data_IF_672670647639
#
_entry.id   IF_672670647639
#
_cell.length_a   1.000
_cell.length_b   1.000
_cell.length_c   1.000
_cell.angle_alpha   90.00
_cell.angle_beta   90.00
_cell.angle_gamma   90.00
#
_symmetry.space_group_name_H-M   'P 1'
#
loop_
_entity.id
_entity.type
_entity.pdbx_description
1 polymer ?
#
# COMPACT_ATOMS: atom_id res chain seq x y z
N UNK A 1 16.56 37.95 -14.92
CA UNK A 1 15.59 37.27 -15.60
C UNK A 1 15.49 36.44 -14.10
N UNK A 2 13.99 36.45 -14.07
CA UNK A 2 13.51 35.55 -12.58
C UNK A 2 13.06 34.33 -13.30
N UNK A 3 13.83 33.24 -12.67
CA UNK A 3 13.07 31.75 -12.99
C UNK A 3 12.01 31.20 -12.46
N UNK A 4 11.32 30.65 -13.34
CA UNK A 4 10.04 30.60 -12.60
C UNK A 4 10.23 29.61 -11.46
N UNK A 5 9.40 30.42 -10.25
CA UNK A 5 9.27 29.05 -8.95
C UNK A 5 8.25 28.22 -9.71
N UNK A 6 8.90 26.51 -10.28
CA UNK A 6 7.85 26.03 -10.13
C UNK A 6 7.53 24.98 -9.46
N UNK A 7 6.49 25.54 -8.98
CA UNK A 7 5.57 24.30 -7.99
C UNK A 7 6.36 23.06 -8.22
N UNK A 8 6.84 22.02 -7.52
CA UNK A 8 6.88 20.43 -7.33
C UNK A 8 5.49 20.00 -7.27
N UNK A 9 4.45 20.11 -7.76
CA UNK A 9 3.29 19.36 -7.91
C UNK A 9 3.69 17.98 -7.75
N UNK A 10 3.27 17.14 -6.71
CA UNK A 10 2.97 15.90 -6.08
C UNK A 10 2.62 14.96 -7.22
N UNK A 11 2.47 14.24 -8.35
CA UNK A 11 1.89 13.88 -9.00
C UNK A 11 0.43 13.47 -8.24
N UNK A 12 -0.73 13.71 -8.88
CA UNK A 12 -1.59 13.45 -9.02
C UNK A 12 -2.06 11.52 -8.70
N UNK A 13 -2.28 10.78 -7.61
CA UNK A 13 -2.52 9.79 -7.14
C UNK A 13 -3.67 9.00 -7.09
N UNK A 14 -4.74 8.51 -8.08
CA UNK A 14 -5.81 7.85 -8.14
C UNK A 14 -5.85 6.23 -7.95
N UNK A 15 -6.81 5.90 -7.46
CA UNK A 15 -6.64 4.42 -6.56
C UNK A 15 -7.93 3.98 -7.62
N UNK A 16 -7.83 3.08 -8.88
CA UNK A 16 -8.66 2.07 -9.69
C UNK A 16 -8.99 0.73 -9.63
N UNK A 17 -9.70 0.44 -10.01
CA UNK A 17 -9.69 -0.89 -10.63
C UNK A 17 -9.22 -0.91 -12.14
N UNK A 18 -8.34 -1.78 -12.04
CA UNK A 18 -7.92 -2.45 -13.56
C UNK A 18 -8.95 -3.04 -14.32
N UNK A 19 -8.54 -2.41 -15.66
CA UNK A 19 -9.51 -2.93 -16.73
C UNK A 19 -8.82 -3.30 -18.01
N UNK A 20 -8.05 -2.69 -18.57
CA UNK A 20 -7.12 -2.71 -19.90
C UNK A 20 -6.17 -4.26 -19.51
N UNK A 21 -6.05 -4.96 -20.72
CA UNK A 21 -4.55 -5.59 -20.72
C UNK A 21 -3.76 -4.98 -20.51
N UNK A 22 -2.96 -3.72 -20.65
CA UNK A 22 -1.77 -3.18 -20.19
C UNK A 22 -1.96 -2.79 -19.16
N UNK A 23 -2.93 -2.50 -18.20
CA UNK A 23 -3.11 -2.59 -16.62
C UNK A 23 -2.99 -3.63 -16.01
N UNK A 24 -3.13 -5.07 -16.67
CA UNK A 24 -3.00 -6.17 -16.30
C UNK A 24 -1.60 -6.78 -16.50
N UNK A 25 -1.15 -6.50 -17.36
CA UNK A 25 0.51 -6.30 -17.84
C UNK A 25 1.42 -5.68 -16.68
N UNK A 26 0.72 -4.63 -16.72
CA UNK A 26 1.29 -3.65 -15.65
C UNK A 26 1.53 -4.22 -14.33
N UNK A 27 0.47 -4.98 -13.80
CA UNK A 27 0.39 -5.13 -12.51
C UNK A 27 1.31 -6.72 -12.39
N UNK A 28 0.79 -7.30 -13.40
CA UNK A 28 2.03 -9.04 -13.18
C UNK A 28 3.40 -8.57 -13.36
N UNK A 29 4.00 -7.58 -14.10
CA UNK A 29 5.39 -7.31 -14.26
C UNK A 29 5.55 -6.82 -12.73
N UNK A 30 4.80 -6.05 -11.78
CA UNK A 30 5.16 -4.61 -10.93
C UNK A 30 5.00 -5.82 -9.75
N UNK A 31 4.28 -7.07 -9.57
CA UNK A 31 4.27 -8.10 -9.03
C UNK A 31 5.44 -9.36 -8.59
N UNK A 32 5.49 -9.53 -10.45
CA UNK A 32 6.56 -10.45 -10.43
C UNK A 32 7.87 -9.78 -10.17
N UNK A 33 8.13 -9.11 -10.34
CA UNK A 33 9.23 -8.20 -10.43
C UNK A 33 9.91 -8.00 -8.56
N UNK A 34 8.85 -7.58 -8.07
CA UNK A 34 8.63 -7.76 -6.57
C UNK A 34 9.03 -8.70 -6.08
N UNK A 35 8.51 -10.12 -6.51
CA UNK A 35 8.51 -11.37 -5.79
C UNK A 35 9.44 -12.07 -5.76
N UNK A 36 10.26 -11.60 -6.92
CA UNK A 36 12.07 -12.20 -7.30
C UNK A 36 12.94 -11.55 -6.14
N UNK A 37 12.47 -10.32 -6.31
CA UNK A 37 13.48 -9.43 -5.56
C UNK A 37 13.27 -9.87 -3.71
N UNK A 38 12.01 -9.75 -3.31
CA UNK A 38 11.75 -10.08 -2.02
C UNK A 38 11.80 -11.55 -1.76
N UNK A 39 12.17 -12.69 -2.36
CA UNK A 39 12.58 -13.92 -2.61
C UNK A 39 11.35 -14.62 -2.13
N UNK A 40 9.88 -14.28 -2.74
CA UNK A 40 8.44 -14.77 -2.08
C UNK A 40 8.31 -15.58 -3.24
N UNK A 41 8.38 -17.23 -3.16
CA UNK A 41 8.44 -18.17 -4.09
C UNK A 41 6.89 -18.63 -3.90
N UNK A 42 6.45 -17.94 -3.09
CA UNK A 42 4.73 -19.49 -3.00
C UNK A 42 3.72 -18.70 -3.72
N UNK A 43 3.40 -19.84 -4.97
CA UNK A 43 2.70 -19.87 -5.55
C UNK A 43 1.00 -19.55 -5.26
N UNK A 44 0.82 -19.69 -4.05
CA UNK A 44 -0.47 -19.53 -3.22
C UNK A 44 -1.06 -17.58 -3.46
N UNK A 45 0.42 -16.86 -4.07
CA UNK A 45 0.01 -15.06 -4.18
C UNK A 45 -0.09 -15.15 -5.88
N UNK A 46 -0.20 -16.05 -6.24
CA UNK A 46 -0.33 -15.65 -7.79
C UNK A 46 -1.72 -15.38 -7.72
N UNK A 47 -1.89 -14.38 -8.60
CA UNK A 47 -3.37 -13.84 -8.93
C UNK A 47 -4.29 -14.76 -9.88
N UNK A 48 -5.22 -15.45 -9.21
CA UNK A 48 -6.37 -16.27 -9.82
C UNK A 48 -7.38 -15.46 -10.70
N UNK A 49 -7.79 -15.79 -11.44
CA UNK A 49 -9.42 -15.59 -12.27
C UNK A 49 -10.15 -15.07 -11.21
N UNK A 50 -10.22 -15.12 -9.91
CA UNK A 50 -11.00 -14.66 -9.05
C UNK A 50 -10.87 -13.35 -8.50
N UNK A 51 -9.43 -12.95 -8.34
CA UNK A 51 -8.84 -11.74 -7.76
C UNK A 51 -9.21 -10.37 -8.55
N UNK A 52 -9.85 -9.86 -7.84
CA UNK A 52 -10.14 -8.54 -8.44
C UNK A 52 -8.91 -7.40 -8.30
N UNK A 53 -8.01 -6.90 -8.99
CA UNK A 53 -7.02 -6.04 -9.37
C UNK A 53 -7.01 -4.97 -9.24
N UNK A 54 -6.33 -4.07 -8.46
CA UNK A 54 -6.20 -2.68 -8.18
C UNK A 54 -5.35 -1.99 -8.47
N UNK A 55 -5.38 -0.28 -8.97
CA UNK A 55 -4.06 -0.04 -8.82
C UNK A 55 -4.11 1.55 -8.36
N UNK A 56 -2.51 2.00 -7.94
CA UNK A 56 -3.29 3.43 -7.81
C UNK A 56 -2.24 4.01 -9.40
N UNK A 57 -3.02 4.73 -9.97
CA UNK A 57 -1.91 5.23 -11.08
C UNK A 57 -2.11 6.89 -11.14
N UNK A 58 -0.59 7.31 -11.71
CA UNK A 58 -0.45 8.20 -11.84
C UNK A 58 -1.19 9.41 -12.89
N UNK A 59 -1.04 10.40 -13.10
CA UNK A 59 -1.69 11.37 -14.29
C UNK A 59 -1.43 10.95 -15.77
N UNK A 60 -0.33 10.00 -15.76
CA UNK A 60 0.28 9.63 -17.32
C UNK A 60 -0.22 7.95 -17.31
N UNK A 61 -1.12 7.78 -16.50
CA UNK A 61 -1.22 6.34 -16.23
C UNK A 61 -0.86 5.49 -15.69
N UNK A 62 0.56 5.59 -15.05
CA UNK A 62 1.87 4.69 -15.00
C UNK A 62 0.95 4.33 -13.57
N UNK A 63 1.19 2.61 -13.55
CA UNK A 63 1.04 2.44 -12.10
C UNK A 63 2.06 2.40 -10.82
N UNK A 64 1.89 3.18 -10.16
CA UNK A 64 2.46 3.58 -8.91
C UNK A 64 2.60 2.05 -7.54
N UNK A 65 1.63 1.45 -8.10
CA UNK A 65 0.84 0.63 -6.81
C UNK A 65 0.33 -0.29 -7.09
N UNK A 66 0.06 -1.61 -6.77
CA UNK A 66 -0.92 -2.46 -6.69
C UNK A 66 -1.77 -3.28 -5.43
N UNK A 67 -2.69 -3.74 -5.68
CA UNK A 67 -3.53 -4.77 -4.40
C UNK A 67 -4.40 -5.59 -5.43
N UNK A 68 -4.42 -6.69 -4.89
CA UNK A 68 -5.73 -7.69 -4.96
C UNK A 68 -6.78 -7.88 -3.90
N UNK A 69 -7.77 -7.87 -4.22
CA UNK A 69 -9.06 -8.61 -3.47
C UNK A 69 -9.53 -9.38 -3.97
N UNK A 70 -9.96 -10.78 -2.92
CA UNK A 70 -10.56 -12.04 -3.45
C UNK A 70 -11.07 -12.19 -2.39
N UNK A 71 -12.44 -12.92 -2.58
CA UNK A 71 -13.36 -14.12 -1.71
C UNK A 71 -12.27 -14.95 -1.54
N UNK A 72 -12.80 -15.69 -0.09
CA UNK A 72 -11.94 -16.93 0.50
C UNK A 72 -12.78 -17.80 0.32
N UNK A 73 -12.40 -18.98 -0.21
CA UNK A 73 -12.81 -20.32 -0.16
C UNK A 73 -12.95 -21.00 1.51
N UNK A 74 -13.17 -21.94 1.80
CA UNK A 74 -13.47 -22.22 3.16
C UNK A 74 -12.64 -22.16 3.75
N UNK A 75 -11.44 -23.29 2.86
CA UNK A 75 -10.22 -23.51 4.00
C UNK A 75 -9.51 -22.17 4.08
N UNK A 76 -9.31 -21.32 3.36
CA UNK A 76 -9.14 -19.81 3.32
C UNK A 76 -9.58 -19.16 4.81
N UNK A 77 -10.98 -19.27 4.65
CA UNK A 77 -11.79 -18.67 5.77
C UNK A 77 -11.39 -19.21 7.18
N UNK A 78 -11.44 -20.68 7.32
CA UNK A 78 -11.08 -21.35 8.47
C UNK A 78 -10.01 -21.16 8.99
N UNK A 79 -8.73 -20.89 7.92
CA UNK A 79 -7.62 -20.69 8.60
C UNK A 79 -7.73 -19.12 9.33
N UNK A 80 -8.47 -18.51 8.72
CA UNK A 80 -8.14 -16.77 9.00
C UNK A 80 -8.79 -16.57 10.32
N UNK A 81 -10.25 -17.66 10.28
CA UNK A 81 -11.06 -17.54 11.42
C UNK A 81 -10.49 -17.96 12.74
N UNK A 82 -9.54 -18.74 12.30
CA UNK A 82 -8.86 -20.25 13.72
C UNK A 82 -8.11 -18.61 14.51
N UNK A 83 -7.66 -17.79 13.86
CA UNK A 83 -6.25 -16.71 14.03
C UNK A 83 -6.82 -15.19 14.23
N UNK A 84 -8.34 -14.51 14.12
CA UNK A 84 -8.03 -13.17 13.99
C UNK A 84 -9.28 -13.47 15.78
N UNK A 85 -9.13 -12.78 16.62
CA UNK A 85 -9.81 -12.53 17.54
C UNK A 85 -11.43 -11.85 17.61
N UNK A 86 -11.84 -12.57 16.53
CA UNK A 86 -13.26 -11.98 16.23
C UNK A 86 -14.59 -13.19 16.55
N UNK A 87 -15.41 -12.60 17.26
CA UNK A 87 -17.15 -13.51 16.90
C UNK A 87 -17.47 -13.78 15.71
N UNK A 88 -17.75 -14.99 15.34
CA UNK A 88 -17.89 -15.14 13.81
C UNK A 88 -19.68 -15.88 13.89
N UNK A 89 -20.51 -14.89 13.22
CA UNK A 89 -21.88 -15.64 12.89
C UNK A 89 -21.53 -16.63 11.69
N UNK A 90 -22.35 -17.39 11.09
CA UNK A 90 -22.79 -18.18 10.32
C UNK A 90 -22.25 -17.52 9.04
N UNK A 91 -22.66 -16.61 8.54
CA UNK A 91 -22.95 -15.73 7.24
C UNK A 91 -22.12 -14.48 7.34
N UNK A 92 -20.71 -14.45 7.82
CA UNK A 92 -19.89 -13.77 7.48
C UNK A 92 -18.78 -13.49 5.90
N UNK A 93 -19.20 -12.61 5.67
CA UNK A 93 -18.40 -12.12 4.25
C UNK A 93 -16.82 -11.55 4.67
N UNK A 94 -16.10 -12.48 4.08
CA UNK A 94 -14.14 -12.01 4.25
C UNK A 94 -14.27 -11.98 3.26
N UNK A 95 -13.07 -11.01 2.50
CA UNK A 95 -12.12 -10.42 1.63
C UNK A 95 -10.57 -10.63 2.23
N UNK A 96 -10.07 -11.13 1.42
CA UNK A 96 -8.73 -10.97 1.14
C UNK A 96 -8.13 -10.22 0.73
N UNK A 97 -6.97 -9.15 1.28
CA UNK A 97 -6.45 -8.38 0.55
C UNK A 97 -5.03 -9.23 0.14
N UNK A 98 -4.81 -9.00 -1.45
CA UNK A 98 -3.43 -10.01 -1.34
C UNK A 98 -2.59 -9.03 -2.56
N UNK A 99 -1.16 -9.35 -2.98
CA UNK A 99 -0.31 -8.16 -3.40
C UNK A 99 0.03 -6.84 -2.87
N UNK A 100 -0.07 -6.41 -2.19
CA UNK A 100 0.13 -5.10 -1.73
C UNK A 100 1.77 -4.46 -2.29
N UNK A 101 2.12 -3.97 -3.09
CA UNK A 101 3.25 -3.45 -3.75
C UNK A 101 3.37 -1.90 -4.24
N UNK A 102 3.90 -1.45 -3.88
CA UNK A 102 4.12 0.12 -4.80
C UNK A 102 5.72 0.16 -5.32
N UNK A 103 5.74 0.74 -6.23
CA UNK A 103 6.72 0.71 -7.57
C UNK A 103 7.74 1.15 -6.36
N UNK A 104 9.06 1.58 -6.26
CA UNK A 104 10.23 2.39 -6.24
C UNK A 104 10.06 3.50 -6.38
N UNK A 105 10.06 4.37 -7.16
CA UNK A 105 10.11 5.43 -7.60
C UNK A 105 8.99 6.35 -6.25
N UNK A 106 7.59 5.68 -6.12
CA UNK A 106 6.69 5.78 -5.37
C UNK A 106 6.53 5.58 -3.91
N UNK A 107 8.48 5.33 -3.11
CA UNK A 107 7.92 4.78 -1.98
C UNK A 107 8.13 6.22 -1.18
N UNK A 108 7.34 6.54 -0.18
CA UNK A 108 7.88 7.66 0.46
C UNK A 108 6.65 8.60 0.20
N UNK A 109 5.87 8.22 -0.94
CA UNK A 109 4.52 9.18 -1.49
C UNK A 109 3.65 8.44 -0.14
N UNK A 110 2.31 9.68 -0.98
CA UNK A 110 0.74 9.11 -0.82
C UNK A 110 0.64 7.79 -1.48
N UNK A 111 0.92 7.19 -2.13
CA UNK A 111 0.22 6.09 -2.84
C UNK A 111 0.15 4.72 -2.30
N UNK A 112 1.08 4.33 -1.32
CA UNK A 112 0.97 3.56 -0.05
C UNK A 112 -0.60 4.02 0.58
N UNK A 113 -0.44 4.77 1.11
CA UNK A 113 -1.76 5.58 1.75
C UNK A 113 -3.13 5.53 0.65
N UNK A 114 -3.14 6.02 -0.16
CA UNK A 114 -4.09 5.54 -1.43
C UNK A 114 -4.68 4.35 -1.70
N UNK A 115 -3.20 3.23 -1.60
CA UNK A 115 -3.88 2.11 -1.77
C UNK A 115 -4.53 1.15 -1.10
N UNK A 116 -4.13 1.31 0.38
CA UNK A 116 -4.84 0.64 1.83
C UNK A 116 -5.75 1.57 2.02
N UNK A 117 -6.46 2.94 1.47
CA UNK A 117 -7.71 3.48 1.59
C UNK A 117 -8.71 2.84 1.00
N UNK A 118 -8.15 3.16 -0.63
CA UNK A 118 -8.95 2.80 -1.83
C UNK A 118 -9.21 1.07 -1.57
N UNK A 119 -8.45 0.02 -1.52
CA UNK A 119 -8.78 -1.57 -1.02
C UNK A 119 -9.63 -1.57 0.17
N UNK A 120 -9.74 -0.93 1.11
CA UNK A 120 -10.65 -0.57 2.30
C UNK A 120 -12.17 -0.60 1.70
N UNK A 121 -12.28 0.33 0.70
CA UNK A 121 -13.43 0.97 0.27
C UNK A 121 -13.96 0.13 -0.92
N UNK A 122 -13.20 -0.11 -1.59
CA UNK A 122 -13.85 -1.48 -2.10
C UNK A 122 -13.84 -3.05 -1.48
N UNK A 123 -13.59 -3.18 -0.64
CA UNK A 123 -14.13 -4.47 0.65
C UNK A 123 -14.95 -3.98 1.00
N UNK A 124 -15.56 -2.43 1.72
CA UNK A 124 -17.10 -2.69 1.64
C UNK A 124 -18.07 -2.56 0.75
N UNK A 125 -17.38 -2.24 -0.57
CA UNK A 125 -18.27 -2.07 -1.73
C UNK A 125 -18.86 -3.34 -2.02
N UNK A 126 -18.11 -4.32 -1.70
CA UNK A 126 -18.05 -5.44 -2.30
C UNK A 126 -18.65 -6.48 -0.80
N UNK A 127 -19.71 -5.73 0.09
CA UNK A 127 -20.05 -6.45 1.10
C UNK A 127 -18.91 -7.18 1.92
N UNK A 128 -17.65 -6.80 2.46
CA UNK A 128 -17.04 -7.45 2.76
C UNK A 128 -17.48 -7.12 4.87
N UNK A 129 -17.56 -7.75 5.47
CA UNK A 129 -17.79 -7.48 6.93
C UNK A 129 -16.74 -7.55 7.76
N UNK A 130 -15.74 -8.60 6.80
CA UNK A 130 -13.63 -7.99 7.51
C UNK A 130 -13.00 -8.50 6.38
N UNK A 131 -12.44 -7.63 6.61
CA UNK A 131 -10.60 -7.57 6.06
C UNK A 131 -9.66 -8.04 6.29
N UNK A 132 -8.95 -8.91 5.53
CA UNK A 132 -7.96 -9.79 6.44
C UNK A 132 -6.86 -9.56 5.26
N UNK A 133 -5.29 -10.03 5.56
CA UNK A 133 -4.34 -10.41 5.09
C UNK A 133 -3.17 -10.90 5.51
N UNK A 134 -2.28 -11.39 4.83
CA UNK A 134 -1.16 -11.48 5.58
C UNK A 134 0.07 -10.17 4.98
N UNK A 135 0.62 -9.87 6.06
CA UNK A 135 1.74 -8.30 5.75
C UNK A 135 3.21 -9.13 6.70
N UNK A 136 4.42 -8.51 5.97
CA UNK A 136 5.74 -8.90 6.34
C UNK A 136 5.99 -8.09 7.38
N UNK A 137 6.86 -8.83 8.31
CA UNK A 137 7.21 -7.54 9.95
C UNK A 137 7.58 -6.24 9.37
N UNK A 138 8.13 -5.51 8.31
CA UNK A 138 8.27 -4.33 7.86
C UNK A 138 7.39 -3.43 7.65
N UNK A 139 6.71 -4.05 7.03
CA UNK A 139 5.32 -3.38 6.58
C UNK A 139 4.28 -3.01 7.41
N UNK A 140 4.21 -3.94 8.93
CA UNK A 140 2.95 -4.50 9.88
C UNK A 140 2.45 -2.74 10.16
N UNK A 141 4.10 -2.53 10.98
CA UNK A 141 3.97 -0.64 11.16
C UNK A 141 2.95 -0.07 10.37
N UNK A 142 3.51 0.17 9.22
CA UNK A 142 2.43 0.73 8.29
C UNK A 142 0.86 0.36 7.92
N UNK A 143 0.53 -0.63 8.08
CA UNK A 143 -0.66 -1.04 8.05
C UNK A 143 -1.66 -1.05 9.32
N UNK A 144 -1.06 -1.14 10.54
CA UNK A 144 -1.62 -0.22 11.86
C UNK A 144 -2.07 1.08 11.75
N UNK A 145 -1.22 1.65 11.09
CA UNK A 145 -1.67 3.17 11.07
C UNK A 145 -2.77 3.42 10.13
N UNK A 146 -3.13 2.68 9.25
CA UNK A 146 -4.52 2.71 8.61
C UNK A 146 -5.68 1.88 9.34
N UNK A 147 -5.12 1.61 10.45
CA UNK A 147 -6.34 0.23 11.77
C UNK A 147 -6.58 -0.85 11.58
N UNK A 148 -5.37 -1.12 10.27
CA UNK A 148 -5.41 -3.02 10.37
C UNK A 148 -4.80 -3.68 11.91
N UNK A 149 -5.22 -4.20 12.53
CA UNK A 149 -4.68 -4.96 13.85
C UNK A 149 -4.26 -6.57 13.39
N UNK A 150 -2.99 -6.35 13.79
CA UNK A 150 -2.69 -7.92 14.05
C UNK A 150 -3.15 -9.18 14.84
N UNK A 151 -3.88 -9.75 14.23
CA UNK A 151 -4.74 -11.12 14.69
C UNK A 151 -4.35 -11.38 15.66
N UNK A 152 -2.38 -12.05 15.42
CA UNK A 152 -1.66 -13.01 16.23
C UNK A 152 -0.71 -11.77 16.54
N UNK A 153 0.14 -11.98 18.08
CA UNK A 153 1.38 -11.37 18.32
C UNK A 153 2.50 -12.66 17.85
N UNK A 154 2.53 -13.96 17.73
CA UNK A 154 3.19 -15.02 17.07
C UNK A 154 3.34 -14.53 15.79
N UNK A 155 4.91 -14.82 15.62
CA UNK A 155 5.62 -14.36 13.69
C UNK A 155 5.14 -15.65 13.17
N UNK A 156 4.28 -15.65 11.85
CA UNK A 156 4.15 -16.90 11.50
C UNK A 156 5.39 -16.77 10.29
N UNK A 157 5.46 -18.08 9.49
CA UNK A 157 6.35 -18.29 8.26
C UNK A 157 5.88 -18.68 6.68
N UNK A 158 5.00 -17.74 6.47
CA UNK A 158 3.59 -17.95 5.69
C UNK A 158 4.23 -17.87 3.76
N UNK A 159 4.80 -17.13 4.15
CA UNK A 159 5.65 -16.51 2.15
C UNK A 159 6.84 -16.70 1.89
N UNK A 160 6.86 -18.30 2.75
CA UNK A 160 8.18 -19.47 2.23
C UNK A 160 9.59 -18.55 2.64
N UNK A 161 9.74 -17.58 3.66
CA UNK A 161 11.38 -17.26 3.63
C UNK A 161 11.22 -17.28 5.43
N UNK A 162 11.55 -18.44 6.06
CA UNK A 162 11.97 -18.78 7.42
C UNK A 162 12.46 -17.56 8.19
N UNK A 163 13.40 -17.11 7.68
CA UNK A 163 13.79 -15.38 8.22
C UNK A 163 12.87 -14.25 8.31
N UNK A 164 12.12 -14.33 7.75
CA UNK A 164 11.13 -13.08 7.64
C UNK A 164 9.64 -13.72 8.38
N UNK A 165 9.45 -13.11 9.37
CA UNK A 165 8.30 -12.80 10.24
C UNK A 165 7.23 -12.41 9.62
N UNK A 166 6.15 -13.53 9.12
CA UNK A 166 4.83 -13.06 8.35
C UNK A 166 3.83 -12.67 9.67
N UNK A 167 2.80 -11.84 9.63
CA UNK A 167 1.82 -11.61 10.39
C UNK A 167 0.68 -11.35 9.73
N UNK A 168 -1.02 -11.93 10.02
CA UNK A 168 -1.91 -11.61 9.80
C UNK A 168 -2.65 -10.41 10.23
N UNK A 169 -2.61 -10.01 9.28
CA UNK A 169 -3.75 -8.10 9.49
C UNK A 169 -5.02 -8.54 9.41
N UNK A 170 -6.10 -7.94 10.04
CA UNK A 170 -7.32 -7.96 9.60
C UNK A 170 -8.14 -6.38 10.19
N UNK A 171 -9.59 -6.00 9.73
CA UNK A 171 -9.98 -5.10 10.12
C UNK A 171 -11.27 -5.48 10.06
N UNK A 172 -12.30 -5.10 11.23
CA UNK A 172 -13.50 -5.34 11.16
C UNK A 172 -14.89 -4.15 10.99
N UNK A 173 -15.44 -4.23 9.56
CA UNK A 173 -16.57 -3.40 9.72
C UNK A 173 -17.56 -3.43 9.69
N UNK A 174 -17.62 -4.71 11.31
CA UNK A 174 -19.33 -4.80 11.36
C UNK A 174 -19.25 -3.90 12.68
N UNK A 175 -18.27 -3.13 13.11
CA UNK A 175 -18.07 -2.57 14.50
C UNK A 175 -18.95 -1.29 14.51
N UNK A 176 -19.91 -0.85 14.83
CA UNK A 176 -20.39 0.26 14.51
C UNK A 176 -19.40 1.95 14.57
N UNK A 177 -19.40 2.58 13.32
CA UNK A 177 -18.64 3.76 12.85
C UNK A 177 -17.67 2.99 12.34
N UNK A 178 -17.23 2.14 12.06
CA UNK A 178 -15.46 1.43 12.04
C UNK A 178 -15.29 1.81 10.48
N UNK A 179 -15.93 2.00 9.56
CA UNK A 179 -16.11 2.56 8.44
C UNK A 179 -15.76 3.76 8.54
N UNK A 180 -16.48 4.79 8.97
CA UNK A 180 -15.82 6.32 9.34
C UNK A 180 -15.34 6.46 9.62
N UNK A 181 -14.35 5.58 10.72
CA UNK A 181 -13.43 5.82 11.48
C UNK A 181 -11.86 5.54 10.58
N UNK A 182 -12.01 4.38 9.57
CA UNK A 182 -11.77 3.72 8.88
C UNK A 182 -10.99 4.91 7.71
N UNK A 183 -12.35 5.40 6.95
CA UNK A 183 -12.29 6.99 6.17
C UNK A 183 -11.41 8.15 6.98
N UNK A 184 -11.91 8.48 7.80
CA UNK A 184 -11.26 9.55 8.65
C UNK A 184 -9.66 9.54 9.21
N UNK A 185 -9.15 8.31 9.35
CA UNK A 185 -7.96 7.78 9.38
C UNK A 185 -6.75 7.54 8.39
N UNK A 186 -7.70 7.17 7.55
CA UNK A 186 -6.89 7.30 5.91
C UNK A 186 -6.60 8.60 5.24
N UNK A 187 -7.33 9.58 5.10
CA UNK A 187 -7.91 10.72 4.71
C UNK A 187 -6.62 11.77 5.66
N UNK A 188 -6.37 11.46 6.68
CA UNK A 188 -5.42 11.72 7.88
C UNK A 188 -3.86 11.40 7.35
N UNK A 189 -4.01 10.15 7.03
CA UNK A 189 -2.46 9.84 6.72
C UNK A 189 -2.25 10.41 5.32
N UNK A 190 -2.88 10.50 4.37
CA UNK A 190 -2.96 10.82 3.08
C UNK A 190 -2.99 12.39 3.12
N UNK A 191 -3.24 13.05 3.81
CA UNK A 191 -2.64 14.44 3.84
C UNK A 191 -1.38 14.64 4.35
N UNK A 192 -1.45 13.60 5.31
CA UNK A 192 0.24 13.55 5.93
C UNK A 192 1.06 13.38 5.25
N UNK A 193 0.96 12.30 4.77
CA UNK A 193 1.81 12.14 3.49
C UNK A 193 2.05 13.26 2.58
N UNK A 194 1.02 13.96 1.92
CA UNK A 194 1.01 14.83 0.62
C UNK A 194 2.30 15.82 1.24
N UNK A 195 1.76 16.44 2.52
CA UNK A 195 2.91 17.44 3.17
C UNK A 195 4.39 16.84 3.31
N UNK A 196 4.55 15.73 4.35
CA UNK A 196 5.75 15.17 3.95
C UNK A 196 6.60 15.32 2.60
N UNK A 197 6.04 15.24 1.25
CA UNK A 197 6.58 15.16 0.33
C UNK A 197 6.88 16.94 0.12
N UNK A 198 5.93 17.58 0.20
CA UNK A 198 6.15 19.26 -0.08
C UNK A 198 7.62 19.76 0.69
N UNK A 199 7.67 19.17 2.20
CA UNK A 199 8.46 19.67 2.92
C UNK A 199 9.51 18.75 2.53
N UNK A 200 10.16 17.81 2.04
CA UNK A 200 10.99 17.29 1.47
C UNK A 200 11.69 17.53 0.50
N UNK A 201 10.82 17.79 -0.54
CA UNK A 201 10.92 18.86 -1.71
C UNK A 201 11.94 20.32 -1.47
N UNK A 202 11.15 20.82 -0.44
CA UNK A 202 11.99 22.46 -0.28
C UNK A 202 13.06 22.10 0.52
N UNK A 203 13.14 21.07 1.21
CA UNK A 203 14.79 20.66 1.75
C UNK A 203 15.92 20.50 0.95
N UNK A 204 15.34 19.73 -0.29
CA UNK A 204 16.31 19.54 -1.05
C UNK A 204 16.82 20.40 -2.02
N UNK A 205 15.89 21.27 -2.85
CA UNK A 205 15.72 22.87 -3.15
C UNK A 205 16.60 23.87 -2.61
N UNK A 206 16.74 23.74 -1.08
CA UNK A 206 17.27 24.68 -0.28
C UNK A 206 19.07 24.07 -0.15
N UNK A 207 18.99 22.87 -0.04
CA UNK A 207 20.44 22.26 -0.07
C UNK A 207 21.31 22.46 -1.40
N UNK A 208 20.35 22.46 -2.62
CA UNK A 208 21.33 22.75 -3.56
C UNK A 208 21.52 24.16 -4.19
N UNK A 209 20.90 25.25 -3.59
CA UNK A 209 20.83 26.41 -3.43
C UNK A 209 22.13 26.86 -2.46
N UNK A 210 22.62 26.04 -1.38
CA UNK A 210 24.04 26.29 -0.17
C UNK A 210 24.67 25.57 -1.19
N UNK A 211 24.77 24.68 -1.81
CA UNK A 211 25.75 24.06 -2.79
C UNK A 211 26.43 24.97 -3.86
N UNK A 212 25.46 25.76 -4.23
CA UNK A 212 25.93 26.34 -5.67
C UNK A 212 26.38 27.26 -5.21
N UNK A 213 26.27 28.41 -4.16
CA UNK A 213 27.08 29.41 -3.48
C UNK A 213 28.39 29.09 -3.22
N UNK A 214 28.57 27.60 -2.51
CA UNK A 214 29.76 27.59 -2.46
C UNK A 214 31.44 27.65 -3.48
N UNK A 215 30.78 27.21 -4.78
CA UNK A 215 31.64 26.89 -5.70
C UNK A 215 32.04 28.46 -6.27
N UNK A 216 31.35 29.08 -5.92
CA UNK A 216 31.79 30.31 -6.65
C UNK A 216 32.58 31.54 -6.11
N UNK A 217 33.49 30.92 -4.66
CA UNK A 217 34.17 31.79 -4.15
C UNK A 217 35.56 31.14 -3.94
N UNK A 218 36.64 31.08 -5.48
CA UNK A 218 38.23 30.36 -5.15
C UNK A 218 38.64 31.59 -5.76
N UNK A 219 38.92 32.97 -5.37
CA UNK A 219 40.10 33.55 -6.01
C UNK A 219 41.94 32.94 -6.40
N UNK A 220 41.63 32.85 -7.90
CA UNK A 220 42.84 32.55 -8.39
C UNK A 220 44.06 33.75 -7.60
N UNK A 221 44.88 33.14 -6.26
CA UNK A 221 46.01 34.65 -6.40
C UNK A 221 47.36 33.99 -7.35
N UNK A 222 47.26 35.16 -7.95
CA UNK A 222 48.56 35.06 -9.22
C UNK A 222 49.84 35.07 -7.85
#
# INVERSE_FOLDING_TARGET
MNAPNGKIQSPELIFKPLATREEFDGYDELLSSTYLRERIFSKAFLPGSDVRRFGVVDEQGRIAGICGLKDLDRDRTEFFLARIPVSVSSNIHIKEVINVVIRRPYHGSSAFAILCGGVAEAAVTFGADLLVGITRAPLLKSFVKFGLDPAVHEPLHLLGDEKINDFIIYYDFRAPGAVEYMRARTSRVIEQSRRMVVLRSQYLARSQDVNCTRTATVPLRN
#
